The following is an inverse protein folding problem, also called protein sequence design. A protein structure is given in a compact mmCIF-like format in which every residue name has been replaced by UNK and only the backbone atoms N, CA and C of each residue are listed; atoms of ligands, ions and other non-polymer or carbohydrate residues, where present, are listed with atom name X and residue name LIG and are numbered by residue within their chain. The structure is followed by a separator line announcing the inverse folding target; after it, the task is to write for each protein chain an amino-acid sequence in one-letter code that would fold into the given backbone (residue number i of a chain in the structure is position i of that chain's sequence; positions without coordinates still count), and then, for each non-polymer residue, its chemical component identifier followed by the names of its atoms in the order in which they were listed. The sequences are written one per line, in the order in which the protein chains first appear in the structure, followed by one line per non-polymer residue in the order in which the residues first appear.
data_IF_748843548790
#
_entry.id   IF_748843548790
#
_cell.length_a   1.000
_cell.length_b   1.000
_cell.length_c   1.000
_cell.angle_alpha   90.00
_cell.angle_beta   90.00
_cell.angle_gamma   90.00
#
_symmetry.space_group_name_H-M   'P 1'
#
loop_
_entity.id
_entity.type
_entity.pdbx_description
1 polymer ?
#
# COMPACT_ATOMS: atom_id res chain seq x y z
N UNK A 1 -9.79 0.03 -3.04
CA UNK A 1 -8.96 -0.39 -2.28
C UNK A 1 -9.19 0.13 -1.21
N UNK A 2 -8.99 1.52 -0.83
CA UNK A 2 -8.80 2.26 0.62
C UNK A 2 -10.25 1.61 1.81
N UNK A 3 -10.94 1.42 1.29
CA UNK A 3 -12.52 1.20 1.81
C UNK A 3 -12.09 -0.60 2.52
N UNK A 4 -11.63 -0.97 1.49
CA UNK A 4 -10.81 -2.76 2.17
C UNK A 4 -9.93 -2.59 2.83
N UNK A 5 -8.91 -1.79 2.53
CA UNK A 5 -7.81 -1.39 3.46
C UNK A 5 -8.18 -0.86 4.89
N UNK A 6 -9.17 0.01 4.83
CA UNK A 6 -9.86 0.27 6.01
C UNK A 6 -10.33 -0.67 7.05
N UNK A 7 -11.03 -1.59 6.48
CA UNK A 7 -12.38 -2.87 6.65
C UNK A 7 -10.67 -3.27 7.84
N UNK A 8 -10.11 -3.55 7.21
CA UNK A 8 -8.71 -4.90 7.42
C UNK A 8 -8.07 -4.49 8.38
N UNK A 9 -7.81 -3.08 8.36
CA UNK A 9 -6.88 -2.51 9.70
C UNK A 9 -7.87 -1.90 11.14
N UNK A 10 -9.59 -1.78 10.86
CA UNK A 10 -9.88 -1.60 12.14
C UNK A 10 -9.77 -2.26 13.29
N UNK A 11 -9.50 -3.37 13.29
CA UNK A 11 -8.86 -4.28 14.39
C UNK A 11 -7.33 -4.36 15.22
N UNK A 12 -6.79 -3.59 14.14
CA UNK A 12 -5.14 -3.55 14.66
C UNK A 12 -4.61 -2.23 15.56
N UNK A 13 -4.49 -2.32 16.95
CA UNK A 13 -4.02 -1.39 17.25
C UNK A 13 -2.44 -1.26 17.22
N UNK A 14 -1.41 -1.78 16.39
CA UNK A 14 -0.15 -1.81 15.83
C UNK A 14 -0.33 -0.70 14.15
N UNK A 15 0.04 0.51 14.41
CA UNK A 15 0.90 0.66 13.10
C UNK A 15 1.09 0.29 12.19
N UNK A 16 1.90 -0.08 12.53
CA UNK A 16 3.27 -0.98 11.49
C UNK A 16 2.23 -2.51 11.24
N UNK A 17 1.77 -3.32 11.97
CA UNK A 17 0.84 -4.22 10.95
C UNK A 17 -0.56 -3.71 10.65
N UNK A 18 -1.12 -2.51 10.76
CA UNK A 18 -2.06 -2.16 9.69
C UNK A 18 -1.12 -1.83 8.72
N UNK A 19 -0.50 -1.09 8.48
CA UNK A 19 0.65 -0.70 7.16
C UNK A 19 0.69 -2.01 6.31
N UNK A 20 1.16 -3.19 6.96
CA UNK A 20 1.47 -4.09 6.57
C UNK A 20 0.28 -4.87 5.50
N UNK A 21 -0.60 -4.80 6.65
CA UNK A 21 -1.75 -5.49 5.76
C UNK A 21 -2.69 -4.61 5.19
N UNK A 22 -2.64 -3.13 4.52
CA UNK A 22 -2.81 -2.33 4.18
C UNK A 22 -1.91 -2.53 2.77
N UNK A 23 -0.75 -2.42 2.84
CA UNK A 23 -0.02 -2.95 1.64
C UNK A 23 -0.30 -4.77 0.72
N UNK A 24 -0.03 -5.32 1.64
CA UNK A 24 -0.31 -6.54 0.88
C UNK A 24 -1.78 -6.86 0.37
N UNK A 25 -3.10 -6.00 0.87
CA UNK A 25 -4.15 -5.47 0.59
C UNK A 25 -4.33 -4.94 -1.23
N UNK A 26 -3.56 -3.72 -0.89
CA UNK A 26 -3.61 -3.13 -2.31
C UNK A 26 -2.56 -3.30 -3.36
N UNK A 27 -1.22 -3.40 -3.11
CA UNK A 27 -0.44 -4.81 -4.16
C UNK A 27 -1.51 -5.53 -4.67
N UNK A 28 -1.94 -6.36 -3.72
CA UNK A 28 -3.00 -7.46 -4.80
C UNK A 28 -4.09 -6.85 -5.12
N UNK A 29 -4.94 -5.71 -5.00
CA UNK A 29 -5.67 -4.74 -5.74
C UNK A 29 -5.19 -3.89 -7.10
N UNK A 30 -3.80 -4.09 -7.34
CA UNK A 30 -3.02 -2.91 -8.37
C UNK A 30 -3.84 -4.14 -9.60
N UNK A 31 -3.80 -5.01 -9.44
CA UNK A 31 -3.78 -5.78 -10.81
C UNK A 31 -5.51 -4.95 -11.75
N UNK A 32 -6.18 -4.34 -11.04
CA UNK A 32 -6.91 -3.54 -11.72
C UNK A 32 -6.83 -2.31 -12.63
N UNK A 33 -5.81 -1.70 -11.53
CA UNK A 33 -4.72 -0.37 -12.58
C UNK A 33 -4.28 -0.99 -13.56
N UNK A 34 -3.22 -1.63 -13.63
CA UNK A 34 -3.05 -2.73 -14.69
C UNK A 34 -3.35 -2.97 -16.22
N UNK A 35 -4.68 -3.38 -15.43
CA UNK A 35 -5.91 -3.79 -16.31
C UNK A 35 -5.98 -2.62 -17.46
N UNK A 36 -6.70 -1.30 -16.55
CA UNK A 36 -7.18 -0.05 -16.47
C UNK A 36 -6.15 0.49 -17.84
N UNK A 37 -4.89 0.68 -17.46
CA UNK A 37 -3.80 0.70 -18.56
C UNK A 37 -3.05 0.23 -19.64
N UNK A 38 -3.47 -0.93 -19.54
CA UNK A 38 -3.76 -1.69 -20.52
C UNK A 38 -4.91 -1.45 -21.70
N UNK A 39 -6.03 -1.20 -21.34
CA UNK A 39 -7.18 -0.86 -22.02
C UNK A 39 -6.84 0.49 -22.56
N UNK A 40 -6.69 1.24 -22.01
CA UNK A 40 -6.48 2.41 -22.39
C UNK A 40 -5.04 2.86 -23.12
N UNK A 41 -3.68 2.58 -22.82
CA UNK A 41 -2.78 2.86 -23.16
C UNK A 41 -2.15 1.65 -24.52
N UNK A 42 -2.74 0.41 -23.81
CA UNK A 42 -2.21 -0.49 -25.10
C UNK A 42 -1.00 -0.59 -23.93
N UNK A 43 -0.46 -0.31 -22.98
CA UNK A 43 1.10 -0.67 -22.14
C UNK A 43 0.71 -2.39 -21.81
N UNK A 44 2.38 -2.73 -22.26
CA UNK A 44 1.82 -4.28 -21.57
C UNK A 44 1.79 -4.51 -20.48
N UNK A 45 0.86 -5.79 -19.76
CA UNK A 45 0.40 -5.20 -18.77
C UNK A 45 0.90 -5.89 -17.62
N UNK A 46 2.24 -6.83 -18.02
CA UNK A 46 3.27 -7.51 -17.11
C UNK A 46 4.61 -6.43 -16.47
N UNK A 47 4.66 -5.79 -17.47
CA UNK A 47 5.80 -4.93 -16.88
C UNK A 47 5.23 -3.52 -16.36
N UNK A 48 3.92 -2.93 -16.87
CA UNK A 48 2.69 -2.05 -15.73
C UNK A 48 2.63 -2.69 -14.58
N UNK A 49 2.34 -3.60 -14.38
CA UNK A 49 1.78 -4.53 -13.30
C UNK A 49 3.06 -4.19 -12.25
N UNK A 50 4.39 -5.07 -12.70
CA UNK A 50 5.67 -5.15 -12.08
C UNK A 50 5.89 -3.71 -11.52
N UNK A 51 6.17 -2.96 -12.46
CA UNK A 51 6.31 -0.88 -11.87
C UNK A 51 5.61 -0.62 -11.32
N UNK A 52 4.39 -0.77 -11.32
CA UNK A 52 3.38 -0.29 -10.03
C UNK A 52 3.19 -0.94 -9.02
N UNK A 53 3.32 -2.07 -8.33
CA UNK A 53 3.50 -2.77 -7.67
C UNK A 53 4.51 -2.81 -6.51
N UNK A 54 6.21 -2.26 -7.45
CA UNK A 54 7.16 -2.34 -7.10
C UNK A 54 7.30 -0.55 -6.48
N UNK A 55 6.56 0.23 -7.19
CA UNK A 55 6.63 1.22 -6.84
C UNK A 55 5.33 1.81 -5.58
N UNK A 56 5.00 1.03 -5.39
CA UNK A 56 3.57 1.03 -3.99
C UNK A 56 4.57 0.58 -2.90
N UNK A 57 4.94 -0.43 -2.78
CA UNK A 57 5.99 -1.08 -2.02
C UNK A 57 7.02 -0.76 -1.90
N UNK A 58 7.62 0.38 -2.62
CA UNK A 58 8.71 0.78 -2.13
C UNK A 58 8.12 2.31 -1.43
N UNK A 59 6.98 2.92 -2.16
CA UNK A 59 6.52 4.13 -1.60
C UNK A 59 5.51 3.70 0.18
N UNK A 60 4.82 3.02 0.38
CA UNK A 60 4.89 2.03 1.60
C UNK A 60 5.84 1.62 2.73
N UNK A 61 7.07 1.39 2.34
CA UNK A 61 8.38 0.98 2.87
C UNK A 61 8.74 2.22 3.54
N UNK A 62 8.88 3.59 2.62
CA UNK A 62 9.77 4.37 2.90
C UNK A 62 8.13 5.26 4.30
N UNK A 63 6.88 5.06 3.93
CA UNK A 63 6.13 5.58 4.40
C UNK A 63 6.14 5.08 6.04
N UNK A 64 6.35 3.58 6.06
CA UNK A 64 6.56 2.75 7.16
C UNK A 64 7.52 3.23 8.29
N UNK A 65 8.91 3.58 7.20
CA UNK A 65 10.62 3.94 7.92
C UNK A 65 9.66 5.23 8.94
N UNK A 66 9.30 6.12 8.01
CA UNK A 66 8.97 7.99 8.08
C UNK A 66 7.79 7.75 9.89
N UNK A 67 6.84 6.86 9.46
CA UNK A 67 5.91 6.81 10.36
C UNK A 67 6.86 5.64 11.91
N UNK A 68 7.71 4.92 11.34
CA UNK A 68 8.21 4.64 12.81
C UNK A 68 8.72 5.58 13.40
N UNK A 69 9.44 6.47 12.39
CA UNK A 69 10.35 7.35 13.09
C UNK A 69 9.93 8.76 13.82
N UNK A 70 8.56 8.89 13.55
CA UNK A 70 7.81 9.86 13.68
C UNK A 70 7.14 9.06 15.23
N UNK A 71 6.75 7.62 15.56
CA UNK A 71 5.93 7.18 16.65
C UNK A 71 6.94 7.27 17.78
N UNK A 72 8.52 6.68 17.02
CA UNK A 72 9.37 6.32 18.14
C UNK A 72 9.44 8.37 19.38
N UNK A 73 9.40 9.39 18.37
CA UNK A 73 9.61 10.79 18.95
C UNK A 73 8.21 11.36 19.35
N UNK A 74 6.95 11.18 18.72
CA UNK A 74 5.49 11.05 19.01
C UNK A 74 5.02 10.20 19.94
N UNK A 75 4.73 10.00 21.10
CA UNK A 75 4.17 9.08 21.70
C UNK A 75 2.57 9.24 21.47
N UNK A 76 2.27 8.24 19.88
CA UNK A 76 0.86 8.22 19.29
C UNK A 76 -0.06 7.03 20.44
N UNK A 77 0.18 7.12 21.06
CA UNK A 77 -0.01 6.54 22.40
C UNK A 77 -0.94 7.31 23.65
N UNK A 78 -1.08 8.68 23.22
CA UNK A 78 -1.93 9.38 24.07
C UNK A 78 -3.44 9.94 23.64
#
# INVERSE_FOLDING_TARGET
MLTMSYYATRHVKSIVKRLIISTVIDTFMMWAVALELHVFLKAPFWITYGSVAIGEFASLVIGAIVIYFISKRINLAA
#
